data_IF_694975324712
#
_entry.id   IF_694975324712
#
_cell.length_a   1.000
_cell.length_b   1.000
_cell.length_c   1.000
_cell.angle_alpha   90.00
_cell.angle_beta   90.00
_cell.angle_gamma   90.00
#
_symmetry.space_group_name_H-M   'P 1'
#
loop_
_entity.id
_entity.type
_entity.pdbx_description
1 polymer ?
#
# COMPACT_ATOMS: atom_id res chain seq x y z
N UNK A 1 -30.07 -8.38 58.51
CA UNK A 1 -30.59 -7.82 57.59
C UNK A 1 -29.67 -6.69 56.74
N UNK A 2 -28.99 -5.64 57.27
CA UNK A 2 -27.98 -4.69 57.02
C UNK A 2 -26.74 -4.96 56.42
N UNK A 3 -26.41 -5.83 56.65
CA UNK A 3 -24.93 -6.78 55.81
C UNK A 3 -25.44 -7.42 54.91
N UNK A 4 -26.50 -7.45 54.48
CA UNK A 4 -27.00 -8.13 53.19
C UNK A 4 -27.64 -6.85 52.05
N UNK A 5 -27.88 -5.84 52.38
CA UNK A 5 -28.52 -4.55 51.92
C UNK A 5 -26.95 -3.62 51.73
N UNK A 6 -26.01 -3.84 52.43
CA UNK A 6 -24.79 -3.20 51.83
C UNK A 6 -23.99 -3.92 51.16
N UNK A 7 -24.19 -5.23 50.71
CA UNK A 7 -23.64 -6.11 50.26
C UNK A 7 -24.13 -5.61 48.99
N UNK A 8 -24.74 -5.46 48.83
CA UNK A 8 -25.81 -5.36 47.26
C UNK A 8 -25.83 -3.98 47.06
N UNK A 9 -25.78 -3.11 47.74
CA UNK A 9 -25.10 -1.38 47.27
C UNK A 9 -23.59 -1.38 46.85
N UNK A 10 -23.35 -2.24 47.55
CA UNK A 10 -21.56 -2.50 46.92
C UNK A 10 -21.22 -2.93 45.39
N UNK A 11 -22.16 -4.50 45.70
CA UNK A 11 -22.04 -4.53 44.18
C UNK A 11 -22.62 -3.96 43.44
N UNK A 12 -23.60 -2.96 43.57
CA UNK A 12 -23.93 -2.24 42.62
C UNK A 12 -23.15 -0.91 42.28
N UNK A 13 -22.63 -0.57 43.12
CA UNK A 13 -21.28 0.14 43.09
C UNK A 13 -20.55 0.17 42.19
N UNK A 14 -19.81 -1.28 42.24
CA UNK A 14 -18.74 -1.78 41.29
C UNK A 14 -19.34 -2.21 40.10
N UNK A 15 -20.51 -2.81 39.96
CA UNK A 15 -21.44 -2.95 38.45
C UNK A 15 -21.03 -1.51 37.57
N UNK A 16 -21.55 -0.42 38.29
CA UNK A 16 -21.72 0.92 37.94
C UNK A 16 -20.30 1.58 37.25
N UNK A 17 -19.19 1.43 38.05
CA UNK A 17 -18.02 1.64 38.05
C UNK A 17 -17.55 0.98 36.77
N UNK A 18 -17.67 -0.40 36.40
CA UNK A 18 -17.26 -0.83 35.93
C UNK A 18 -17.70 -0.97 33.97
N UNK A 19 -19.14 -0.38 34.30
CA UNK A 19 -19.77 0.36 32.98
C UNK A 19 -19.14 1.28 32.60
N UNK A 20 -18.63 2.68 33.87
CA UNK A 20 -18.33 3.87 33.40
C UNK A 20 -17.09 3.64 32.69
N UNK A 21 -16.62 2.73 33.06
CA UNK A 21 -14.78 2.48 33.19
C UNK A 21 -14.54 2.17 31.38
N UNK A 22 -15.63 0.55 31.44
CA UNK A 22 -15.57 0.29 29.95
C UNK A 22 -16.28 0.86 28.86
N UNK A 23 -17.33 2.16 29.14
CA UNK A 23 -17.76 2.94 28.37
C UNK A 23 -16.63 4.23 28.01
N UNK A 24 -16.14 4.49 28.98
CA UNK A 24 -15.03 5.83 28.70
C UNK A 24 -13.95 4.83 28.13
N UNK A 25 -13.46 3.81 28.34
CA UNK A 25 -12.43 2.76 27.06
C UNK A 25 -12.97 2.67 25.84
N UNK A 26 -14.39 2.43 25.38
CA UNK A 26 -14.80 1.93 23.83
C UNK A 26 -15.40 3.82 23.41
N UNK A 27 -15.37 4.77 24.28
CA UNK A 27 -15.58 5.87 23.73
C UNK A 27 -14.28 6.27 23.27
N UNK A 28 -12.90 6.31 24.26
CA UNK A 28 -11.62 6.58 23.89
C UNK A 28 -11.21 6.04 22.42
N UNK A 29 -11.41 4.49 22.61
CA UNK A 29 -10.95 3.84 21.16
C UNK A 29 -11.62 4.23 20.01
N UNK A 30 -13.23 4.37 19.68
CA UNK A 30 -13.33 4.91 19.11
C UNK A 30 -13.41 6.43 18.57
N UNK A 31 -12.78 7.37 19.21
CA UNK A 31 -12.56 8.63 18.81
C UNK A 31 -11.10 8.47 18.15
N UNK A 32 -10.09 7.68 18.79
CA UNK A 32 -8.84 7.98 18.02
C UNK A 32 -9.24 6.90 16.96
N UNK A 33 -10.07 6.25 16.32
CA UNK A 33 -10.77 5.22 14.76
C UNK A 33 -11.02 6.49 14.35
N UNK A 34 -11.88 7.24 14.60
CA UNK A 34 -12.12 8.51 13.71
C UNK A 34 -11.18 9.10 13.33
N UNK A 35 -10.18 9.64 14.32
CA UNK A 35 -8.65 10.77 13.62
C UNK A 35 -7.68 10.13 13.21
N UNK A 36 -7.70 8.39 12.99
CA UNK A 36 -6.71 7.63 11.84
C UNK A 36 -7.82 7.90 10.45
N UNK A 37 -8.57 7.34 10.58
CA UNK A 37 -9.40 7.44 9.54
C UNK A 37 -9.72 9.05 8.89
N UNK A 38 -9.42 10.10 9.26
CA UNK A 38 -9.54 11.28 9.38
C UNK A 38 -8.36 11.22 8.52
N UNK A 39 -7.12 11.17 9.20
CA UNK A 39 -6.08 11.47 9.04
C UNK A 39 -5.49 11.07 7.35
N UNK A 40 -5.85 9.27 7.49
CA UNK A 40 -5.26 8.42 6.29
C UNK A 40 -6.19 8.84 4.88
N UNK A 41 -7.43 10.04 5.01
CA UNK A 41 -8.50 10.22 4.35
C UNK A 41 -7.65 11.58 3.54
N UNK A 42 -6.93 12.60 4.89
CA UNK A 42 -6.25 13.48 3.85
C UNK A 42 -4.29 13.27 3.42
N UNK A 43 -4.44 11.97 3.67
CA UNK A 43 -3.45 11.53 3.28
C UNK A 43 -3.46 10.69 1.56
N UNK A 44 -4.73 10.03 1.34
CA UNK A 44 -5.16 9.19 0.56
C UNK A 44 -5.90 10.21 -1.13
N UNK A 45 -5.80 11.72 0.10
CA UNK A 45 -6.55 13.17 -1.47
C UNK A 45 -5.47 13.12 -1.88
N UNK A 46 -4.39 13.43 -1.62
CA UNK A 46 -3.18 13.75 -2.14
C UNK A 46 -3.01 12.88 -3.56
N UNK A 47 -3.74 11.87 -3.76
CA UNK A 47 -3.51 11.31 -5.00
C UNK A 47 -5.08 11.16 -5.66
N UNK A 48 -4.97 11.53 -7.01
CA UNK A 48 -3.71 11.03 -7.82
C UNK A 48 -2.83 11.67 -8.36
N UNK A 49 -0.98 11.10 -7.93
CA UNK A 49 -0.30 12.09 -8.56
C UNK A 49 -0.07 11.69 -10.10
N UNK A 50 -0.65 12.24 -11.21
CA UNK A 50 -1.26 12.34 -12.68
C UNK A 50 0.10 12.39 -13.18
N UNK A 51 0.76 12.83 -13.38
CA UNK A 51 1.95 13.12 -13.50
C UNK A 51 3.40 13.03 -12.73
N UNK A 52 4.32 11.51 -13.20
CA UNK A 52 5.45 11.15 -12.18
C UNK A 52 6.29 12.56 -11.73
N UNK A 53 6.43 13.65 -12.91
CA UNK A 53 7.79 14.37 -12.93
C UNK A 53 7.47 15.58 -11.66
N UNK A 54 5.99 15.57 -11.15
CA UNK A 54 5.40 16.56 -10.33
C UNK A 54 6.21 15.65 -8.79
N UNK A 55 6.78 14.75 -8.73
CA UNK A 55 7.71 14.16 -7.61
C UNK A 55 8.73 15.03 -7.26
N UNK A 56 9.18 15.66 -8.66
CA UNK A 56 10.65 16.75 -8.21
C UNK A 56 10.83 17.46 -7.45
N UNK A 57 9.13 17.96 -6.72
CA UNK A 57 8.46 18.98 -5.86
C UNK A 57 7.95 18.75 -4.85
N UNK A 58 7.84 17.33 -4.47
CA UNK A 58 7.25 16.82 -3.25
C UNK A 58 8.32 16.38 -2.52
N UNK A 59 8.02 17.24 -1.27
CA UNK A 59 9.12 16.99 -0.06
C UNK A 59 8.49 15.14 0.46
N UNK A 60 9.73 15.02 0.41
CA UNK A 60 9.67 13.03 1.81
C UNK A 60 9.47 13.84 2.76
N UNK A 61 9.26 13.29 3.71
CA UNK A 61 8.92 13.31 4.90
C UNK A 61 10.56 13.06 6.06
N UNK A 62 11.10 13.94 6.57
CA UNK A 62 12.24 13.84 7.50
C UNK A 62 12.22 12.15 8.12
N UNK A 63 13.07 11.65 7.78
CA UNK A 63 12.79 9.84 8.85
C UNK A 63 14.74 10.22 9.29
N UNK A 64 15.07 9.99 10.70
CA UNK A 64 16.35 10.24 11.08
C UNK A 64 16.97 8.59 10.93
N UNK A 65 16.05 7.38 10.02
CA UNK A 65 16.59 6.42 9.43
C UNK A 65 16.87 6.36 8.33
N UNK A 66 17.12 7.44 7.57
CA UNK A 66 16.88 7.10 6.10
C UNK A 66 18.69 7.54 5.69
N UNK A 67 19.50 6.83 4.99
CA UNK A 67 20.85 7.15 5.14
C UNK A 67 20.90 8.49 4.56
N UNK A 68 21.81 8.98 5.08
CA UNK A 68 22.25 10.27 5.41
C UNK A 68 23.32 10.61 3.88
N UNK A 69 23.04 9.83 2.94
CA UNK A 69 24.06 9.93 1.68
C UNK A 69 23.66 11.18 0.55
N UNK A 70 22.72 12.34 0.85
CA UNK A 70 22.55 13.32 0.08
C UNK A 70 22.43 12.99 -0.91
N UNK A 71 20.89 12.27 -1.15
CA UNK A 71 20.14 11.80 -2.05
C UNK A 71 18.53 12.27 -1.96
N UNK A 72 18.33 12.82 -2.88
CA UNK A 72 16.63 13.57 -2.71
C UNK A 72 15.72 12.53 -3.30
N UNK A 73 15.84 11.18 -3.11
CA UNK A 73 15.35 10.42 -4.15
C UNK A 73 14.05 9.76 -3.79
N UNK A 74 12.93 9.95 -4.68
CA UNK A 74 11.55 8.88 -4.84
C UNK A 74 11.71 7.50 -5.40
N UNK A 75 11.08 6.71 -4.53
CA UNK A 75 11.24 5.28 -5.14
C UNK A 75 9.63 4.72 -5.70
N UNK A 76 9.27 5.29 -6.65
CA UNK A 76 7.87 4.21 -7.18
C UNK A 76 7.77 2.81 -7.48
N UNK A 77 7.23 1.66 -7.05
CA UNK A 77 7.10 0.65 -7.53
C UNK A 77 5.97 0.35 -7.39
N UNK A 78 5.63 -0.99 -8.43
CA UNK A 78 4.43 -1.59 -8.68
C UNK A 78 4.59 -2.83 -9.38
N UNK A 79 4.42 -3.71 -8.41
CA UNK A 79 4.54 -5.70 -9.02
C UNK A 79 3.38 -6.02 -8.90
N UNK A 80 3.04 -6.83 -9.88
CA UNK A 80 1.64 -7.94 -10.27
C UNK A 80 2.32 -9.27 -9.76
N UNK A 81 2.07 -10.04 -9.21
CA UNK A 81 2.21 -11.31 -8.92
C UNK A 81 1.16 -12.28 -8.86
N UNK A 82 1.39 -13.42 -9.69
CA UNK A 82 0.34 -14.56 -9.47
C UNK A 82 1.90 -15.58 -9.12
N UNK A 83 0.53 -15.99 -7.66
CA UNK A 83 1.44 -17.55 -6.81
C UNK A 83 0.69 -18.69 -7.27
N UNK A 84 0.79 -19.30 -8.19
CA UNK A 84 0.12 -20.54 -8.81
C UNK A 84 0.42 -21.94 -7.23
N UNK A 85 -0.51 -23.00 -7.89
CA UNK A 85 -0.41 -24.17 -6.56
C UNK A 85 0.56 -25.12 -6.97
N UNK A 86 1.18 -24.94 -7.64
CA UNK A 86 2.31 -25.80 -8.18
C UNK A 86 3.79 -24.90 -7.51
N UNK A 87 3.63 -23.92 -6.94
CA UNK A 87 4.76 -22.89 -6.24
C UNK A 87 5.34 -22.12 -7.31
N UNK A 88 4.75 -21.75 -8.59
CA UNK A 88 5.75 -21.02 -9.56
C UNK A 88 5.10 -19.68 -9.25
N UNK A 89 5.72 -18.87 -8.62
CA UNK A 89 5.61 -17.38 -8.80
C UNK A 89 6.01 -16.39 -9.99
N UNK A 90 5.37 -16.15 -10.75
CA UNK A 90 5.29 -14.99 -11.57
C UNK A 90 5.45 -13.96 -11.39
N UNK A 91 5.76 -12.82 -11.23
CA UNK A 91 6.40 -11.32 -11.11
C UNK A 91 6.58 -10.75 -12.35
N UNK A 92 5.47 -9.86 -12.19
CA UNK A 92 6.15 -8.21 -13.37
C UNK A 92 6.32 -7.05 -12.34
N UNK A 93 7.42 -5.91 -12.13
CA UNK A 93 7.75 -5.71 -11.31
C UNK A 93 8.62 -4.09 -12.19
N UNK A 94 7.45 -2.90 -12.13
CA UNK A 94 8.05 -1.72 -12.42
C UNK A 94 8.79 -1.27 -10.93
N UNK A 95 9.62 -0.70 -11.44
CA UNK A 95 10.33 0.30 -10.11
C UNK A 95 11.45 1.29 -10.89
N UNK A 96 10.85 2.81 -10.29
CA UNK A 96 11.45 4.22 -10.73
C UNK A 96 12.36 4.67 -9.73
N UNK A 97 13.38 5.39 -9.78
CA UNK A 97 14.13 5.82 -9.33
C UNK A 97 13.73 7.30 -9.81
N UNK A 98 13.27 8.41 -8.80
CA UNK A 98 13.04 9.90 -9.16
C UNK A 98 14.05 10.27 -8.63
N UNK A 99 15.11 11.04 -9.18
CA UNK A 99 16.83 11.31 -8.92
C UNK A 99 16.11 13.17 -8.97
N UNK A 100 15.74 13.87 -7.80
CA UNK A 100 15.17 15.05 -7.67
C UNK A 100 16.22 16.01 -7.74
N UNK A 101 17.72 15.54 -7.51
CA UNK A 101 18.13 16.48 -8.13
C UNK A 101 18.77 16.83 -9.40
N UNK A 102 19.13 15.42 -10.21
CA UNK A 102 19.12 15.21 -11.82
C UNK A 102 17.98 15.84 -12.66
N UNK A 103 16.95 15.71 -11.72
CA UNK A 103 15.48 15.93 -12.40
C UNK A 103 15.21 14.72 -13.48
N UNK A 104 15.68 13.34 -13.22
CA UNK A 104 15.32 12.56 -13.64
C UNK A 104 14.52 11.46 -13.65
N UNK A 105 13.68 10.59 -14.29
CA UNK A 105 12.82 9.27 -13.63
C UNK A 105 13.37 8.46 -14.49
N UNK A 106 14.82 7.49 -14.15
CA UNK A 106 14.72 5.83 -14.36
C UNK A 106 14.41 4.69 -13.95
N UNK A 107 14.66 3.91 -14.61
CA UNK A 107 14.52 2.17 -13.56
C UNK A 107 14.22 1.51 -14.41
N UNK A 108 13.72 0.41 -14.30
CA UNK A 108 14.00 -1.04 -14.18
C UNK A 108 12.40 -1.59 -14.05
N UNK A 109 11.90 -2.58 -15.70
CA UNK A 109 10.90 -3.21 -15.47
C UNK A 109 11.17 -4.77 -15.50
N UNK A 110 11.13 -5.01 -14.78
CA UNK A 110 11.71 -7.06 -14.04
C UNK A 110 10.74 -8.12 -14.58
N UNK A 111 10.81 -9.07 -15.28
CA UNK A 111 9.90 -10.64 -15.30
C UNK A 111 10.79 -11.41 -14.70
N UNK A 112 10.05 -11.80 -13.70
CA UNK A 112 10.22 -13.22 -12.73
C UNK A 112 9.89 -14.48 -12.95
N UNK A 113 10.19 -15.54 -13.37
CA UNK A 113 9.38 -16.55 -13.02
C UNK A 113 10.35 -16.68 -11.91
N UNK A 114 9.67 -17.69 -10.68
CA UNK A 114 10.71 -18.28 -9.87
C UNK A 114 9.85 -19.49 -9.72
N UNK A 115 10.62 -20.70 -10.11
CA UNK A 115 10.16 -22.58 -9.57
C UNK A 115 10.42 -22.46 -8.52
N UNK A 116 10.13 -22.27 -7.91
CA UNK A 116 10.59 -23.13 -5.85
C UNK A 116 10.84 -24.66 -5.61
N UNK A 117 10.62 -25.29 -7.11
CA UNK A 117 10.56 -26.46 -6.71
C UNK A 117 11.99 -26.95 -7.56
N UNK A 118 11.89 -26.26 -8.73
CA UNK A 118 13.16 -26.23 -9.47
C UNK A 118 13.55 -24.89 -10.06
N UNK A 119 14.62 -24.59 -9.15
CA UNK A 119 15.68 -23.32 -9.35
C UNK A 119 16.31 -23.33 -10.62
N UNK A 120 16.56 -24.07 -11.50
CA UNK A 120 17.16 -24.04 -12.41
C UNK A 120 15.71 -23.77 -13.73
N UNK A 121 14.58 -23.43 -13.58
CA UNK A 121 13.74 -23.42 -14.28
C UNK A 121 12.99 -21.59 -13.95
N UNK A 122 13.78 -21.07 -13.06
CA UNK A 122 13.34 -19.68 -12.76
C UNK A 122 13.78 -18.53 -13.77
N UNK A 123 13.63 -17.49 -13.74
CA UNK A 123 14.34 -16.79 -14.92
C UNK A 123 13.82 -15.27 -14.22
N UNK A 124 15.17 -14.23 -14.63
CA UNK A 124 14.85 -13.33 -14.48
C UNK A 124 15.49 -12.14 -15.83
N UNK A 125 14.55 -11.23 -16.03
CA UNK A 125 14.98 -10.21 -16.74
C UNK A 125 14.07 -8.69 -16.41
N UNK A 126 15.44 -8.20 -17.09
CA UNK A 126 15.15 -6.47 -16.52
C UNK A 126 15.31 -5.75 -17.73
N UNK A 127 14.39 -4.76 -17.56
CA UNK A 127 14.09 -3.89 -19.00
C UNK A 127 14.61 -2.52 -18.76
N UNK A 128 15.54 -1.70 -18.58
CA UNK A 128 15.79 -0.76 -17.90
C UNK A 128 14.78 0.83 -19.09
N UNK A 129 13.98 1.55 -18.36
CA UNK A 129 13.26 2.48 -18.62
C UNK A 129 13.21 3.40 -17.74
N UNK A 130 12.84 4.89 -18.32
CA UNK A 130 12.83 6.25 -18.13
C UNK A 130 11.85 6.68 -18.22
N UNK A 131 11.35 8.22 -17.73
CA UNK A 131 10.10 8.73 -17.99
C UNK A 131 10.50 10.12 -18.50
N UNK A 132 9.86 10.39 -19.76
CA UNK A 132 9.97 11.37 -20.47
C UNK A 132 8.61 11.86 -20.73
N UNK A 133 8.09 13.30 -20.40
CA UNK A 133 6.87 14.34 -20.47
C UNK A 133 5.84 13.31 -19.99
N UNK A 134 5.98 12.49 -19.12
CA UNK A 134 5.29 11.84 -17.97
C UNK A 134 4.89 10.48 -18.61
N UNK A 135 5.77 10.07 -19.28
CA UNK A 135 5.72 8.99 -20.00
C UNK A 135 7.04 7.78 -20.40
N UNK A 136 6.30 6.80 -19.51
CA UNK A 136 7.28 5.38 -19.43
C UNK A 136 7.94 4.94 -20.90
N UNK A 137 9.24 5.20 -21.29
CA UNK A 137 10.16 4.25 -22.23
C UNK A 137 11.27 3.47 -22.29
N UNK A 138 11.19 2.54 -22.89
CA UNK A 138 12.47 1.97 -22.75
C UNK A 138 13.59 2.34 -23.36
N UNK A 139 14.92 1.89 -22.60
CA UNK A 139 16.30 2.62 -22.83
C UNK A 139 17.00 1.80 -24.07
N UNK A 140 16.53 0.68 -23.73
CA UNK A 140 17.31 -0.79 -24.72
C UNK A 140 16.03 -1.26 -25.80
N UNK A 141 16.41 -1.32 -26.86
CA UNK A 141 15.50 -2.57 -27.46
C UNK A 141 14.66 -3.72 -26.83
N UNK A 142 13.53 -3.70 -27.24
CA UNK A 142 12.64 -4.95 -26.47
C UNK A 142 12.10 -5.50 -27.98
N UNK A 143 13.19 -6.43 -28.19
CA UNK A 143 12.88 -7.45 -29.40
C UNK A 143 10.73 -7.77 -29.36
N UNK A 144 10.14 -7.96 -27.92
CA UNK A 144 8.56 -8.62 -28.36
C UNK A 144 8.02 -7.31 -28.51
N UNK A 145 7.52 -7.19 -29.29
CA UNK A 145 6.64 -6.00 -29.48
C UNK A 145 5.35 -5.79 -28.38
N UNK A 146 4.66 -6.81 -27.84
CA UNK A 146 3.57 -6.94 -26.65
C UNK A 146 4.35 -6.88 -25.61
N UNK A 147 5.44 -6.93 -24.88
CA UNK A 147 6.37 -6.68 -24.06
C UNK A 147 6.55 -5.31 -23.94
N UNK A 148 6.80 -4.49 -24.68
CA UNK A 148 7.35 -3.27 -25.12
C UNK A 148 6.30 -2.32 -24.59
N UNK A 149 5.11 -2.41 -25.72
CA UNK A 149 3.75 -1.75 -25.23
C UNK A 149 3.01 -2.27 -23.77
N UNK A 150 3.38 -3.42 -23.44
CA UNK A 150 3.09 -3.43 -21.91
C UNK A 150 3.60 -2.32 -20.93
N UNK A 151 5.03 -2.27 -21.06
CA UNK A 151 6.30 -1.27 -20.27
C UNK A 151 5.83 -0.05 -20.49
N UNK A 152 5.86 0.16 -21.54
CA UNK A 152 5.54 1.93 -22.13
C UNK A 152 4.34 1.89 -22.23
N UNK A 153 2.97 1.65 -21.77
CA UNK A 153 1.57 1.58 -21.52
C UNK A 153 1.65 1.59 -20.23
N UNK A 154 2.53 1.36 -19.44
CA UNK A 154 2.49 1.07 -18.07
C UNK A 154 1.61 2.00 -17.20
N UNK A 155 0.75 2.23 -16.32
CA UNK A 155 0.85 3.12 -15.43
C UNK A 155 0.61 3.03 -13.56
N UNK A 156 0.93 3.61 -12.72
CA UNK A 156 0.69 3.08 -11.69
C UNK A 156 -0.77 3.28 -11.18
N UNK A 157 -0.97 2.68 -10.15
CA UNK A 157 -2.49 2.82 -9.67
C UNK A 157 -2.13 4.31 -8.64
N UNK A 158 -1.24 4.50 -8.34
CA UNK A 158 -1.02 6.03 -7.61
C UNK A 158 -1.30 7.35 -8.94
N UNK A 159 -1.03 7.16 -10.24
CA UNK A 159 -1.62 8.13 -11.68
C UNK A 159 -2.48 8.52 -11.85
N UNK A 160 -3.69 7.26 -11.55
CA UNK A 160 -5.11 7.14 -11.58
C UNK A 160 -6.15 6.49 -10.65
N UNK A 161 -6.12 5.90 -9.82
CA UNK A 161 -6.59 5.07 -8.78
C UNK A 161 -7.26 5.90 -7.79
N UNK A 162 -8.46 6.05 -7.52
CA UNK A 162 -9.20 6.81 -6.51
C UNK A 162 -8.85 6.27 -5.11
N UNK A 163 -7.70 6.48 -4.44
CA UNK A 163 -7.27 5.28 -3.33
C UNK A 163 -7.90 5.82 -1.87
N UNK A 164 -9.04 7.38 -2.20
CA UNK A 164 -9.48 7.68 -1.44
C UNK A 164 -10.80 6.58 -0.87
N UNK A 165 -11.12 6.33 -2.05
CA UNK A 165 -12.51 5.29 -1.86
C UNK A 165 -12.12 3.51 -1.05
N UNK A 166 -10.91 3.64 -0.87
CA UNK A 166 -10.48 2.64 0.15
C UNK A 166 -11.51 2.22 0.96
N UNK A 167 -11.10 3.63 1.60
CA UNK A 167 -11.73 3.87 3.46
C UNK A 167 -13.52 3.74 3.14
N UNK A 168 -14.06 3.52 2.28
CA UNK A 168 -15.49 3.27 2.30
C UNK A 168 -15.61 1.67 2.25
N UNK A 169 -15.13 1.07 2.73
CA UNK A 169 -15.20 0.26 3.44
C UNK A 169 -15.66 -0.30 4.80
N UNK A 170 -17.13 -0.94 5.04
CA UNK A 170 -17.27 -1.13 6.39
C UNK A 170 -16.07 -2.02 7.21
N UNK A 171 -15.33 -3.18 5.99
CA UNK A 171 -14.74 -4.40 6.99
C UNK A 171 -13.19 -3.67 7.46
N UNK A 172 -13.04 -2.31 7.11
CA UNK A 172 -11.86 -2.01 7.50
C UNK A 172 -11.45 -1.94 8.86
N UNK A 173 -9.97 -2.30 9.48
CA UNK A 173 -9.57 -2.37 10.82
C UNK A 173 -8.12 -1.15 10.74
N UNK A 174 -8.37 -0.33 11.14
CA UNK A 174 -7.05 0.81 10.99
C UNK A 174 -6.44 0.04 12.79
N UNK A 175 -4.72 0.05 12.39
CA UNK A 175 -3.71 -0.24 13.40
C UNK A 175 -2.87 0.82 13.71
N UNK A 176 -2.61 1.61 14.61
CA UNK A 176 -1.44 2.65 14.69
C UNK A 176 -0.59 2.51 16.14
N UNK A 177 0.52 2.39 15.56
CA UNK A 177 1.78 1.83 16.73
C UNK A 177 2.32 3.27 17.23
N UNK A 178 1.91 4.11 18.38
CA UNK A 178 2.23 5.49 18.37
C UNK A 178 4.02 5.49 18.65
N UNK A 179 4.27 4.31 19.19
CA UNK A 179 5.74 3.69 19.65
C UNK A 179 6.93 4.35 17.92
N UNK A 180 6.49 3.47 17.40
CA UNK A 180 6.77 3.41 15.88
C UNK A 180 6.22 4.57 14.57
N UNK A 181 5.12 5.29 15.03
CA UNK A 181 4.75 6.03 14.32
C UNK A 181 3.75 5.15 13.30
N UNK A 182 3.88 3.98 13.23
CA UNK A 182 3.21 3.20 12.44
C UNK A 182 2.15 2.84 11.92
N UNK A 183 1.48 3.24 11.00
CA UNK A 183 -0.40 2.30 10.60
C UNK A 183 -0.32 1.54 9.82
N UNK A 184 -0.90 0.65 9.92
CA UNK A 184 -1.77 -0.50 8.88
C UNK A 184 -3.29 -0.35 8.43
N UNK A 185 -3.64 -0.26 7.65
CA UNK A 185 -5.11 -0.36 7.14
C UNK A 185 -5.31 -1.57 6.16
N UNK A 186 -6.25 -2.41 7.21
CA UNK A 186 -6.67 -3.69 6.58
C UNK A 186 -7.87 -4.52 6.24
N UNK A 187 -8.54 -4.85 5.21
CA UNK A 187 -9.84 -5.52 5.68
C UNK A 187 -10.32 -5.93 3.80
N UNK A 188 -11.64 -5.98 3.64
CA UNK A 188 -11.97 -6.20 2.33
C UNK A 188 -12.67 -5.30 1.70
N UNK A 189 -12.21 -5.38 0.52
CA UNK A 189 -12.78 -4.36 -0.25
C UNK A 189 -14.41 -4.75 -1.39
N UNK A 190 -15.52 -3.98 -1.42
CA UNK A 190 -16.34 -4.51 -2.70
C UNK A 190 -15.68 -4.61 -4.27
N UNK A 191 -16.19 -5.49 -5.01
CA UNK A 191 -15.75 -5.47 -6.58
C UNK A 191 -16.18 -4.49 -7.46
N UNK A 192 -17.18 -3.31 -6.70
CA UNK A 192 -17.15 -2.39 -6.85
C UNK A 192 -16.52 -1.35 -7.02
N UNK A 193 -15.39 -1.59 -5.97
CA UNK A 193 -14.67 -0.06 -5.75
C UNK A 193 -13.57 -0.35 -7.11
N UNK A 194 -13.46 1.31 -7.37
CA UNK A 194 -13.26 1.94 -8.20
C UNK A 194 -11.27 0.91 -8.49
N UNK A 195 -10.73 1.34 -7.76
CA UNK A 195 -9.43 0.49 -7.88
C UNK A 195 -9.61 -0.80 -7.73
N UNK A 196 -10.13 -1.57 -7.42
CA UNK A 196 -10.32 -2.90 -7.76
C UNK A 196 -11.04 -3.32 -8.84
N UNK A 197 -11.90 -2.77 -9.30
CA UNK A 197 -12.41 -2.55 -11.03
C UNK A 197 -11.35 -2.49 -12.22
N UNK A 198 -10.33 -1.09 -11.82
CA UNK A 198 -9.57 -1.40 -12.74
C UNK A 198 -8.46 -2.42 -12.90
N UNK A 199 -7.86 -2.64 -11.59
CA UNK A 199 -6.90 -3.74 -11.27
C UNK A 199 -7.47 -5.43 -11.68
N UNK A 200 -8.96 -5.47 -12.18
CA UNK A 200 -9.00 -6.47 -12.48
C UNK A 200 -9.11 -6.72 -13.56
N UNK A 201 -9.51 -5.41 -14.46
CA UNK A 201 -9.73 -5.28 -15.88
C UNK A 201 -8.12 -5.47 -16.40
N UNK A 202 -7.30 -4.66 -16.08
CA UNK A 202 -6.11 -4.78 -16.24
C UNK A 202 -5.35 -5.65 -16.70
N UNK A 203 -5.60 -6.68 -15.09
CA UNK A 203 -4.83 -7.83 -15.07
C UNK A 203 -5.72 -9.37 -15.41
N UNK A 204 -6.82 -8.88 -15.91
CA UNK A 204 -7.82 -9.98 -15.98
C UNK A 204 -8.31 -11.06 -15.32
N UNK A 205 -8.25 -10.23 -14.16
CA UNK A 205 -8.77 -11.17 -12.64
C UNK A 205 -10.03 -11.55 -12.69
N UNK A 206 -10.78 -12.53 -12.23
CA UNK A 206 -12.04 -12.91 -12.34
C UNK A 206 -13.29 -11.92 -11.44
N UNK A 207 -13.79 -11.34 -12.33
CA UNK A 207 -14.68 -10.38 -11.71
C UNK A 207 -15.18 -10.63 -10.16
N UNK A 208 -15.49 -12.03 -9.41
CA UNK A 208 -16.02 -12.79 -8.68
C UNK A 208 -14.77 -12.72 -7.68
N UNK A 209 -13.65 -13.25 -7.66
CA UNK A 209 -12.78 -12.62 -7.16
C UNK A 209 -12.42 -12.10 -6.04
N UNK A 210 -12.47 -12.45 -4.82
CA UNK A 210 -12.89 -11.66 -3.54
C UNK A 210 -11.42 -10.94 -3.31
N UNK A 211 -11.64 -9.76 -2.85
CA UNK A 211 -10.22 -8.44 -2.86
C UNK A 211 -10.10 -7.98 -0.94
N UNK A 212 -9.03 -8.45 -0.85
CA UNK A 212 -8.49 -7.73 0.50
C UNK A 212 -7.29 -6.70 0.15
N UNK A 213 -7.70 -5.66 1.07
CA UNK A 213 -6.39 -4.63 0.59
C UNK A 213 -5.85 -4.91 2.21
N UNK A 214 -4.58 -4.02 1.89
CA UNK A 214 -3.07 -3.63 2.95
C UNK A 214 -2.57 -2.28 2.88
N UNK A 215 -3.01 -1.20 3.54
CA UNK A 215 -2.33 -0.02 3.46
C UNK A 215 -0.99 -0.40 4.96
N UNK A 216 0.12 0.01 4.16
CA UNK A 216 1.60 0.03 5.45
C UNK A 216 1.53 1.40 5.26
N UNK A 217 2.25 2.50 6.32
CA UNK A 217 2.79 3.64 6.40
C UNK A 217 3.77 3.51 7.55
N UNK A 218 4.68 4.59 7.73
CA UNK A 218 5.17 5.26 8.42
C UNK A 218 4.64 6.75 8.31
N UNK A 219 3.69 7.08 9.99
CA UNK A 219 3.28 8.36 9.59
C UNK A 219 3.57 9.48 11.52
N UNK A 220 3.94 10.45 10.81
CA UNK A 220 3.52 11.18 11.87
C UNK A 220 2.40 12.00 11.15
N UNK A 221 0.85 10.98 11.66
CA UNK A 221 -0.12 11.75 10.71
C UNK A 221 -0.84 12.96 11.25
N UNK A 222 0.05 13.79 11.92
CA UNK A 222 -0.59 15.26 12.37
C UNK A 222 0.87 15.78 11.13
N UNK A 223 1.50 15.37 10.37
CA UNK A 223 2.24 16.23 9.64
C UNK A 223 1.53 16.30 7.97
N UNK A 224 2.62 17.42 7.26
CA UNK A 224 1.93 17.64 5.70
C UNK A 224 3.04 17.20 4.67
N UNK A 225 3.63 16.46 5.36
CA UNK A 225 4.84 15.40 4.22
C UNK A 225 3.98 14.31 3.64
N UNK A 226 4.48 13.63 2.63
CA UNK A 226 4.34 12.74 1.75
C UNK A 226 5.04 11.43 2.39
N UNK A 227 5.01 10.46 2.29
CA UNK A 227 5.72 9.32 3.64
C UNK A 227 5.33 8.11 2.63
N UNK A 228 6.86 7.63 3.46
CA UNK A 228 6.42 5.95 2.91
C UNK A 228 5.44 5.14 3.01
N UNK A 229 5.19 4.47 2.00
CA UNK A 229 3.53 4.03 1.83
C UNK A 229 3.56 2.70 1.12
N UNK A 230 3.27 1.60 1.70
CA UNK A 230 3.07 0.20 0.81
C UNK A 230 1.77 -0.19 0.85
N UNK A 231 1.10 -0.25 -0.84
CA UNK A 231 -0.48 -0.68 -0.52
C UNK A 231 -0.41 -2.16 -1.51
N UNK A 232 -1.27 -3.06 -0.83
CA UNK A 232 -1.41 -4.24 -1.44
C UNK A 232 -2.73 -4.62 -1.61
N UNK A 233 -3.21 -5.15 -2.47
CA UNK A 233 -4.47 -6.24 -2.95
C UNK A 233 -3.86 -7.48 -3.22
N UNK A 234 -4.73 -8.47 -2.73
CA UNK A 234 -4.61 -9.78 -2.52
C UNK A 234 -5.93 -10.34 -3.38
N UNK A 235 -6.10 -10.70 -4.25
CA UNK A 235 -7.14 -11.41 -4.60
C UNK A 235 -7.10 -13.18 -4.85
N UNK A 236 -8.16 -13.48 -4.82
CA UNK A 236 -8.53 -14.30 -4.27
C UNK A 236 -9.48 -15.07 -4.81
N UNK A 237 -9.86 -16.76 -5.63
CA UNK A 237 -10.86 -17.67 -6.63
C UNK A 237 -10.83 -18.66 -5.70
N UNK A 238 -11.88 -19.13 -5.13
CA UNK A 238 -11.56 -21.07 -4.72
C UNK A 238 -10.92 -21.16 -5.80
N UNK A 239 -9.87 -22.46 -5.58
CA UNK A 239 -9.42 -23.47 -6.36
C UNK A 239 -8.68 -22.87 -7.38
N UNK A 240 -8.66 -21.14 -7.45
CA UNK A 240 -7.41 -20.76 -8.38
C UNK A 240 -5.77 -19.54 -7.36
N UNK A 241 -5.25 -19.20 -8.42
CA UNK A 241 -4.12 -19.38 -8.40
C UNK A 241 -4.28 -17.79 -6.88
N UNK A 242 -3.20 -17.47 -6.32
CA UNK A 242 -3.69 -16.23 -5.82
C UNK A 242 -3.10 -14.90 -6.24
N UNK A 243 -3.37 -14.20 -6.28
CA UNK A 243 -2.57 -13.09 -7.02
C UNK A 243 -2.41 -11.71 -6.17
N UNK A 244 -1.36 -10.98 -6.21
CA UNK A 244 -1.10 -9.94 -5.12
C UNK A 244 -0.59 -8.92 -6.49
N UNK A 245 -1.20 -7.55 -6.08
CA UNK A 245 -1.25 -6.49 -6.33
C UNK A 245 0.09 -5.82 -5.40
N UNK A 246 0.91 -5.04 -5.84
CA UNK A 246 1.79 -4.65 -4.45
C UNK A 246 2.05 -2.94 -5.54
N UNK A 247 1.58 -1.82 -4.83
CA UNK A 247 2.17 -0.32 -5.08
C UNK A 247 2.74 -0.16 -3.65
N UNK A 248 3.78 0.58 -4.11
CA UNK A 248 4.55 1.75 -3.09
C UNK A 248 5.40 3.07 -3.39
N UNK A 249 5.28 4.08 -2.47
CA UNK A 249 5.70 5.67 -2.75
C UNK A 249 6.67 5.94 -1.40
N UNK A 250 8.12 5.54 -1.66
CA UNK A 250 8.82 5.49 -0.50
C UNK A 250 10.34 6.48 -0.67
N UNK A 251 10.27 7.68 0.50
CA UNK A 251 11.47 8.12 -0.25
C UNK A 251 12.64 8.24 0.57
N UNK A 252 13.84 7.89 0.17
CA UNK A 252 15.23 7.67 0.51
C UNK A 252 15.41 6.26 0.86
N UNK A 253 16.38 5.84 0.68
CA UNK A 253 16.66 4.15 0.87
C UNK A 253 16.31 4.21 2.89
N UNK A 254 16.30 3.61 3.89
CA UNK A 254 16.45 3.04 4.38
C UNK A 254 17.78 2.41 5.23
N UNK A 255 18.66 3.49 5.83
CA UNK A 255 19.69 2.83 6.60
C UNK A 255 19.54 1.34 6.78
N UNK A 256 20.03 -0.45 6.47
CA UNK A 256 20.06 -1.17 7.05
C UNK A 256 21.02 -1.27 8.08
N UNK A 257 20.39 -1.71 9.31
CA UNK A 257 21.47 -1.69 10.25
C UNK A 257 20.96 -2.72 11.46
#
# INVERSE_FOLDING_TARGET
MKTHKNFWLNLAAIIIISIVICGGMFLATRLEQIHLKGDLKKILSTYPIKNLETLYKINGHDNPHYENNGHDTWYIESSYSVVGSDTILKEDRMLLEVDKNKHKITGDYDTTINDRKNVTHSTDKSYPVKVVNNKIVCTKDVKDPELKQKIESHQFLIQNGDLSSILNSNDLKITHDPTTNYYNLSGKLSNDNPCVKQLKHRYHIPKNASTKVELKGMSDLKGNHHQDQKLYFYFSSPGKDQIIYKESLTYNKISEH
#
